data_IF_347103734426
#
_entry.id   IF_347103734426
#
_cell.length_a   1.000
_cell.length_b   1.000
_cell.length_c   1.000
_cell.angle_alpha   90.00
_cell.angle_beta   90.00
_cell.angle_gamma   90.00
#
_symmetry.space_group_name_H-M   'P 1'
#
loop_
_entity.id
_entity.type
_entity.pdbx_description
1 polymer ?
#
# COMPACT_ATOMS: atom_id res chain seq x y z
N UNK A 1 2.54 -7.86 -1.37
CA UNK A 1 2.96 -8.66 -2.50
C UNK A 1 2.20 -7.74 -3.55
N UNK A 2 3.04 -7.30 -4.43
CA UNK A 2 2.31 -7.08 -6.16
C UNK A 2 2.17 -8.55 -6.79
N UNK A 3 1.20 -8.09 -8.24
CA UNK A 3 1.02 -9.25 -8.94
C UNK A 3 1.59 -8.62 -10.84
N UNK A 4 2.50 -8.41 -10.62
CA UNK A 4 3.15 -7.86 -12.32
C UNK A 4 3.15 -8.58 -13.41
N UNK A 5 2.40 -7.85 -14.22
CA UNK A 5 2.10 -8.60 -15.43
C UNK A 5 3.32 -8.61 -16.20
N UNK A 6 4.22 -10.20 -15.58
CA UNK A 6 5.14 -10.39 -16.76
C UNK A 6 5.34 -10.48 -18.15
N UNK A 7 4.45 -10.00 -19.06
CA UNK A 7 4.72 -10.03 -20.52
C UNK A 7 4.74 -8.44 -21.12
N UNK A 8 4.70 -7.83 -20.50
CA UNK A 8 5.51 -6.06 -20.71
C UNK A 8 7.33 -6.16 -21.00
N UNK A 9 7.56 -5.85 -22.02
CA UNK A 9 9.48 -5.36 -22.16
C UNK A 9 9.33 -4.36 -21.66
N UNK A 10 10.63 -3.79 -21.43
CA UNK A 10 11.13 -2.69 -21.43
C UNK A 10 11.42 -1.81 -22.42
N UNK A 11 11.32 -2.93 -23.59
CA UNK A 11 11.31 -1.96 -24.68
C UNK A 11 9.86 -1.63 -25.26
N UNK A 12 9.20 -2.21 -24.89
CA UNK A 12 7.36 -2.18 -25.01
C UNK A 12 7.41 -1.02 -23.76
N UNK A 13 7.78 -0.11 -23.47
CA UNK A 13 7.69 0.60 -22.38
C UNK A 13 8.39 2.12 -22.89
N UNK A 14 9.61 1.49 -23.40
CA UNK A 14 10.20 2.58 -24.29
C UNK A 14 9.70 3.51 -25.11
N UNK A 15 8.55 3.35 -25.76
CA UNK A 15 7.30 3.31 -26.65
C UNK A 15 6.50 4.70 -26.59
N UNK A 16 6.64 4.85 -25.36
CA UNK A 16 5.68 5.46 -24.31
C UNK A 16 6.46 6.59 -23.37
N UNK A 17 5.30 7.38 -23.37
CA UNK A 17 5.70 8.48 -22.17
C UNK A 17 5.77 8.51 -20.76
N UNK A 18 4.63 7.66 -20.57
CA UNK A 18 4.54 7.09 -19.05
C UNK A 18 4.49 6.09 -18.79
N UNK A 19 4.62 5.20 -18.01
CA UNK A 19 5.02 3.67 -17.78
C UNK A 19 3.37 3.52 -17.13
N UNK A 20 2.53 4.31 -16.76
CA UNK A 20 1.50 4.30 -15.99
C UNK A 20 -0.24 4.85 -16.92
N UNK A 21 -0.67 5.86 -16.70
CA UNK A 21 -1.33 6.98 -17.61
C UNK A 21 -1.27 6.78 -19.26
N UNK A 22 0.46 6.47 -19.86
CA UNK A 22 0.02 6.96 -21.13
C UNK A 22 0.35 5.39 -21.61
N UNK A 23 0.28 4.27 -21.18
CA UNK A 23 0.69 2.98 -20.92
C UNK A 23 -0.69 1.86 -21.24
N UNK A 24 -0.79 1.58 -22.89
CA UNK A 24 -2.17 1.40 -23.26
C UNK A 24 -2.24 -0.04 -22.97
N UNK A 25 -3.83 -0.39 -22.62
CA UNK A 25 -4.59 -1.69 -21.92
C UNK A 25 -4.46 -2.78 -23.12
N UNK A 26 -4.47 -2.09 -24.44
CA UNK A 26 -3.68 -3.41 -25.50
C UNK A 26 -2.70 -4.80 -25.36
N UNK A 27 -1.86 -4.03 -24.36
CA UNK A 27 -0.78 -5.12 -24.16
C UNK A 27 -1.28 -6.25 -22.99
N UNK A 28 -2.69 -5.86 -22.27
CA UNK A 28 -3.16 -6.90 -21.72
C UNK A 28 -4.00 -8.23 -22.27
N UNK A 29 -3.46 -9.20 -22.17
CA UNK A 29 -3.48 -10.72 -22.50
C UNK A 29 -4.20 -11.25 -21.33
N UNK A 30 -6.02 -12.06 -21.21
CA UNK A 30 -6.62 -12.25 -20.48
C UNK A 30 -6.48 -13.88 -19.80
N UNK A 31 -5.61 -14.37 -20.99
CA UNK A 31 -5.52 -15.76 -20.91
C UNK A 31 -4.23 -15.91 -20.08
N UNK A 32 -2.85 -14.79 -20.56
CA UNK A 32 -2.21 -14.76 -19.61
C UNK A 32 -2.22 -13.97 -18.26
N UNK A 33 -2.97 -13.73 -18.31
CA UNK A 33 -2.62 -13.04 -17.05
C UNK A 33 -4.06 -14.10 -15.74
N UNK A 34 -4.75 -15.05 -16.40
CA UNK A 34 -5.37 -16.24 -16.04
C UNK A 34 -4.25 -16.59 -15.55
N UNK A 35 -3.16 -17.71 -16.42
CA UNK A 35 -2.10 -18.11 -15.63
C UNK A 35 -1.38 -17.48 -14.42
N UNK A 36 -1.10 -16.14 -14.71
CA UNK A 36 -0.18 -15.55 -13.27
C UNK A 36 -0.95 -15.37 -12.53
N UNK A 37 -1.97 -15.33 -12.62
CA UNK A 37 -3.17 -15.36 -11.19
C UNK A 37 -2.81 -16.42 -10.13
N UNK A 38 -3.10 -17.64 -10.81
CA UNK A 38 -3.00 -18.63 -10.14
C UNK A 38 -1.71 -19.16 -10.04
N UNK A 39 -0.79 -18.68 -10.29
CA UNK A 39 0.31 -19.19 -10.23
C UNK A 39 0.77 -17.81 -8.77
N UNK A 40 0.22 -16.50 -8.58
CA UNK A 40 0.57 -15.58 -7.61
C UNK A 40 -0.39 -16.43 -6.24
N UNK A 41 -1.64 -17.07 -6.25
CA UNK A 41 -2.30 -17.81 -5.70
C UNK A 41 -2.04 -19.00 -5.23
N UNK A 42 -1.09 -19.95 -6.09
CA UNK A 42 -0.24 -20.73 -5.70
C UNK A 42 0.60 -20.52 -4.50
N UNK A 43 1.60 -19.64 -4.87
CA UNK A 43 2.79 -19.32 -3.89
C UNK A 43 1.94 -18.60 -2.80
N UNK A 44 1.36 -17.96 -2.68
CA UNK A 44 -0.01 -17.52 -1.17
C UNK A 44 0.02 -18.81 -0.51
N UNK A 45 -0.54 -20.08 -1.15
CA UNK A 45 -0.96 -21.11 -0.35
C UNK A 45 0.64 -21.46 0.07
N UNK A 46 1.41 -21.44 -0.59
CA UNK A 46 2.84 -22.12 -0.40
C UNK A 46 3.35 -21.30 1.19
N UNK A 47 3.25 -19.73 0.93
CA UNK A 47 3.65 -18.90 2.50
C UNK A 47 3.02 -19.62 3.19
N UNK A 48 1.74 -19.73 3.37
CA UNK A 48 0.72 -20.11 4.05
C UNK A 48 1.65 -21.36 5.42
N UNK A 49 1.89 -22.29 3.82
CA UNK A 49 2.28 -24.15 4.25
C UNK A 49 4.08 -23.82 5.11
N UNK A 50 4.59 -23.31 4.58
CA UNK A 50 5.88 -22.90 5.03
C UNK A 50 6.39 -22.25 6.51
N UNK A 51 4.76 -21.17 6.73
CA UNK A 51 5.07 -20.87 8.06
C UNK A 51 5.15 -19.22 8.05
N UNK A 52 4.98 -18.44 7.02
CA UNK A 52 5.17 -17.48 7.45
C UNK A 52 3.80 -16.72 7.99
N UNK A 53 3.82 -15.38 8.54
CA UNK A 53 2.94 -14.66 9.89
C UNK A 53 1.33 -14.31 8.98
N UNK A 54 1.92 -13.56 7.97
CA UNK A 54 0.64 -12.85 7.24
C UNK A 54 1.34 -12.59 5.67
N UNK A 55 0.78 -12.55 4.63
CA UNK A 55 0.29 -12.12 3.47
C UNK A 55 0.35 -10.18 2.83
N UNK A 56 0.82 -9.96 2.32
CA UNK A 56 0.69 -8.33 2.40
C UNK A 56 0.41 -8.63 0.67
N UNK A 57 -1.37 -7.53 0.26
CA UNK A 57 -1.62 -7.67 -0.58
C UNK A 57 -1.94 -6.02 -0.84
N UNK A 58 -1.81 -5.48 -2.21
CA UNK A 58 -1.75 -4.28 -2.42
C UNK A 58 -2.88 -3.47 -3.34
N UNK A 59 -3.15 -2.33 -3.61
CA UNK A 59 -3.75 -2.21 -4.62
C UNK A 59 -3.05 -0.96 -5.50
N UNK A 60 -3.38 -1.42 -6.78
CA UNK A 60 -2.95 -0.12 -8.24
C UNK A 60 -3.67 -0.35 -9.04
N UNK A 61 -4.14 1.16 -9.81
CA UNK A 61 -4.51 1.23 -11.19
C UNK A 61 -3.53 1.39 -12.25
N UNK A 62 -4.18 1.19 -13.23
CA UNK A 62 -3.67 1.62 -14.74
C UNK A 62 -1.92 1.11 -14.90
N UNK A 63 -1.93 -0.14 -14.31
CA UNK A 63 -0.68 -0.78 -13.39
C UNK A 63 -0.26 -1.85 -14.37
N UNK A 64 0.81 -2.48 -15.11
CA UNK A 64 1.40 -3.09 -15.48
C UNK A 64 2.07 -4.46 -14.57
N UNK A 65 2.81 -3.09 -13.45
CA UNK A 65 3.41 -4.25 -12.26
C UNK A 65 2.29 -4.76 -11.28
N UNK A 66 1.50 -4.26 -10.82
CA UNK A 66 0.23 -4.88 -10.28
C UNK A 66 -1.18 -5.17 -10.79
N UNK A 67 -1.86 -6.51 -11.29
CA UNK A 67 -2.89 -6.32 -11.79
C UNK A 67 -4.19 -6.66 -10.83
N UNK A 68 -3.92 -6.26 -9.80
CA UNK A 68 -5.15 -6.03 -8.47
C UNK A 68 -5.90 -4.66 -8.44
N UNK A 69 -6.82 -3.89 -9.26
CA UNK A 69 -7.03 -3.00 -9.11
C UNK A 69 -8.06 -3.08 -8.11
N UNK A 70 -8.72 -3.90 -7.79
CA UNK A 70 -9.70 -3.88 -6.23
C UNK A 70 -9.02 -5.58 -5.99
N UNK A 71 -8.18 -5.03 -4.88
CA UNK A 71 -7.46 -5.62 -3.94
C UNK A 71 -8.36 -6.54 -2.76
N UNK A 72 -9.80 -5.97 -2.33
CA UNK A 72 -10.25 -6.85 -1.99
C UNK A 72 -10.76 -8.42 -2.83
N UNK A 73 -11.06 -8.25 -3.81
CA UNK A 73 -11.51 -9.20 -4.60
C UNK A 73 -10.26 -10.81 -4.40
N UNK A 74 -9.08 -10.09 -4.63
CA UNK A 74 -7.95 -10.71 -4.40
C UNK A 74 -8.09 -11.47 -2.84
N UNK A 75 -8.05 -10.42 -1.81
CA UNK A 75 -7.87 -11.02 -0.58
C UNK A 75 -8.97 -12.29 -0.64
N UNK A 76 -10.03 -11.98 -0.80
CA UNK A 76 -11.53 -13.16 -0.92
C UNK A 76 -10.92 -14.22 -0.95
N UNK A 77 -9.66 -14.13 -2.61
CA UNK A 77 -9.58 -15.64 -2.42
C UNK A 77 -8.37 -16.22 -1.81
N UNK A 78 -7.51 -15.29 -1.49
CA UNK A 78 -6.51 -15.63 -0.30
C UNK A 78 -6.89 -16.22 0.78
N UNK A 79 -8.41 -15.55 1.09
CA UNK A 79 -9.18 -15.91 2.63
C UNK A 79 -8.98 -17.46 2.42
N UNK A 80 -9.69 -18.13 1.18
CA UNK A 80 -10.08 -19.09 1.37
C UNK A 80 -9.08 -20.26 0.86
N UNK A 81 -8.09 -19.83 -0.01
CA UNK A 81 -7.14 -20.72 0.28
C UNK A 81 -5.78 -20.30 1.05
N UNK A 82 -6.02 -20.07 2.16
CA UNK A 82 -4.95 -19.85 2.87
C UNK A 82 -5.64 -20.37 4.67
N UNK A 83 -5.27 -20.55 5.57
CA UNK A 83 -5.63 -20.85 6.60
C UNK A 83 -5.24 -20.33 8.38
N UNK A 84 -4.10 -20.11 8.00
CA UNK A 84 -3.28 -19.64 9.03
C UNK A 84 -2.96 -18.01 8.95
N UNK A 85 -2.22 -18.15 8.02
CA UNK A 85 -1.64 -16.05 7.53
C UNK A 85 -2.71 -15.14 7.71
N UNK A 86 -2.19 -13.99 8.34
CA UNK A 86 -2.97 -12.84 8.41
C UNK A 86 -2.92 -12.32 7.47
N UNK A 87 -3.84 -11.90 7.16
CA UNK A 87 -3.82 -11.26 5.59
C UNK A 87 -3.97 -9.39 5.15
N UNK A 88 -2.66 -9.09 5.19
CA UNK A 88 -2.63 -7.48 5.65
C UNK A 88 -3.04 -7.26 3.92
N UNK A 89 -4.05 -6.02 4.09
CA UNK A 89 -4.50 -5.05 2.61
C UNK A 89 -3.93 -3.80 2.83
N UNK A 90 -2.61 -3.80 2.27
CA UNK A 90 -1.72 -2.77 2.25
C UNK A 90 -1.55 -1.75 1.00
N UNK A 91 -2.64 -0.91 0.82
CA UNK A 91 -4.03 -0.90 0.88
C UNK A 91 -5.06 -0.19 -0.11
N UNK A 92 -6.35 -0.23 0.51
CA UNK A 92 -7.59 -0.01 -0.01
C UNK A 92 -7.39 1.69 0.15
N UNK A 93 -7.25 2.36 -1.38
CA UNK A 93 -7.35 4.00 -1.58
C UNK A 93 -8.72 4.32 -1.36
N UNK A 94 -8.81 4.25 -0.34
CA UNK A 94 -10.44 5.28 0.45
C UNK A 94 -10.51 6.66 0.44
N UNK A 95 -9.82 7.50 0.01
CA UNK A 95 -9.87 9.00 -0.62
C UNK A 95 -10.80 8.61 -2.22
N UNK A 96 -11.10 7.93 -2.83
CA UNK A 96 -11.26 7.50 -3.98
C UNK A 96 -12.81 6.78 -4.18
N UNK A 97 -12.78 6.13 -3.19
CA UNK A 97 -13.93 4.46 -2.96
C UNK A 97 -14.94 5.75 -2.24
N UNK A 98 -16.56 4.58 -2.44
CA UNK A 98 -17.27 4.69 -1.04
C UNK A 98 -17.34 4.26 -0.13
N UNK A 99 -16.85 4.64 1.25
CA UNK A 99 -16.54 4.50 2.64
C UNK A 99 -17.65 3.51 2.94
N UNK A 100 -18.54 3.36 2.59
CA UNK A 100 -19.64 2.50 3.24
C UNK A 100 -19.22 1.02 2.48
N UNK A 101 -19.44 0.99 1.23
CA UNK A 101 -19.02 0.00 0.38
C UNK A 101 -17.70 -0.90 1.16
N UNK A 102 -16.88 -0.05 1.42
CA UNK A 102 -15.34 -0.57 1.27
C UNK A 102 -15.52 -1.12 3.03
N UNK A 103 -16.35 -0.62 4.06
CA UNK A 103 -16.50 -1.13 5.43
C UNK A 103 -17.37 -2.40 5.48
N UNK A 104 -18.40 -2.26 4.13
CA UNK A 104 -18.95 -3.56 4.06
C UNK A 104 -18.03 -5.11 3.52
N UNK A 105 -16.81 -4.52 2.63
CA UNK A 105 -16.09 -5.33 2.12
C UNK A 105 -15.33 -5.59 2.64
N UNK A 106 -14.33 -4.96 3.49
CA UNK A 106 -14.01 -5.65 4.85
C UNK A 106 -14.69 -6.26 5.08
N UNK A 107 -15.63 -5.62 6.55
CA UNK A 107 -16.47 -6.60 7.00
C UNK A 107 -16.79 -8.26 6.81
N UNK A 108 -17.20 -7.97 4.93
CA UNK A 108 -17.31 -9.56 4.82
C UNK A 108 -15.89 -10.57 4.64
N UNK A 109 -15.18 -9.84 4.26
CA UNK A 109 -13.71 -10.28 4.07
C UNK A 109 -13.40 -10.98 5.45
N UNK A 110 -13.15 -9.94 6.72
CA UNK A 110 -12.72 -10.92 8.03
C UNK A 110 -13.72 -11.63 8.33
N UNK A 111 -15.23 -11.62 8.23
CA UNK A 111 -15.42 -12.80 8.21
C UNK A 111 -15.19 -14.25 7.44
N UNK A 112 -15.52 -14.06 5.94
CA UNK A 112 -14.85 -15.08 5.62
C UNK A 112 -13.34 -15.71 5.82
N UNK A 113 -12.67 -15.00 5.98
CA UNK A 113 -10.91 -15.32 6.55
C UNK A 113 -10.79 -15.77 7.98
N UNK A 114 -12.40 -15.65 8.71
CA UNK A 114 -12.10 -16.06 10.28
C UNK A 114 -11.35 -14.90 11.38
N UNK A 115 -11.07 -13.41 10.94
CA UNK A 115 -10.58 -12.65 11.92
C UNK A 115 -9.04 -12.53 11.42
N UNK A 116 -8.56 -13.01 10.50
CA UNK A 116 -7.31 -12.28 9.81
C UNK A 116 -6.90 -11.82 9.32
N UNK A 117 -7.85 -10.56 8.91
CA UNK A 117 -7.95 -9.67 8.33
C UNK A 117 -7.07 -8.49 8.51
N UNK A 118 -5.77 -7.73 8.17
CA UNK A 118 -5.49 -6.53 8.74
C UNK A 118 -5.46 -5.64 7.58
N UNK A 119 -6.54 -4.58 8.08
CA UNK A 119 -6.96 -3.72 7.22
C UNK A 119 -5.99 -2.25 7.34
N UNK A 120 -5.29 -2.12 5.27
CA UNK A 120 -4.86 -0.94 5.27
C UNK A 120 -5.17 0.08 4.74
N UNK A 121 -5.33 1.69 5.05
CA UNK A 121 -6.14 2.73 4.12
C UNK A 121 -4.70 3.25 3.77
N UNK A 122 -4.69 4.02 2.67
CA UNK A 122 -3.98 4.63 1.81
C UNK A 122 -4.88 5.61 1.05
N UNK A 123 -4.13 6.43 0.78
CA UNK A 123 -4.45 8.24 -0.09
C UNK A 123 -4.92 7.93 -1.49
N UNK A 124 -4.15 6.83 -1.82
CA UNK A 124 -3.36 7.18 -2.79
C UNK A 124 -2.63 7.76 -3.61
N UNK A 125 -2.09 7.41 -4.91
CA UNK A 125 -1.30 8.60 -5.15
C UNK A 125 -1.67 9.26 -6.51
N UNK A 126 -0.93 10.65 -6.81
CA UNK A 126 -1.65 11.14 -7.94
C UNK A 126 -2.03 10.77 -8.70
N UNK A 127 -1.54 9.10 -9.42
CA UNK A 127 -2.36 8.67 -10.74
C UNK A 127 -3.79 8.00 -10.61
N UNK A 128 -4.07 7.63 -9.20
CA UNK A 128 -5.29 7.09 -8.84
C UNK A 128 -6.06 8.24 -8.27
N UNK A 129 -5.90 9.42 -7.84
CA UNK A 129 -6.78 10.53 -7.80
C UNK A 129 -6.88 11.48 -9.32
N UNK A 130 -6.17 11.38 -10.36
CA UNK A 130 -6.49 11.33 -11.97
C UNK A 130 -7.58 10.56 -12.68
N UNK A 131 -7.33 9.04 -11.93
CA UNK A 131 -7.94 8.04 -12.62
C UNK A 131 -9.63 8.09 -12.30
N UNK A 132 -9.71 8.71 -10.55
CA UNK A 132 -10.90 9.00 -10.43
C UNK A 132 -11.91 10.01 -10.57
N UNK A 133 -10.78 11.27 -11.24
CA UNK A 133 -11.08 12.53 -11.50
C UNK A 133 -12.20 13.09 -10.08
N UNK A 134 -10.87 12.88 -9.20
CA UNK A 134 -11.31 14.09 -7.98
C UNK A 134 -10.38 14.97 -7.79
N UNK A 135 -10.46 16.03 -7.17
CA UNK A 135 -9.46 17.39 -6.67
C UNK A 135 -8.49 16.75 -5.56
N UNK A 136 -7.63 16.59 -6.50
CA UNK A 136 -6.02 16.14 -5.32
C UNK A 136 -6.24 16.81 -4.13
N UNK A 137 -6.40 18.20 -4.14
CA UNK A 137 -6.28 19.30 -2.93
C UNK A 137 -6.96 18.93 -1.92
N UNK A 138 -8.11 18.01 -2.18
CA UNK A 138 -9.27 17.67 -1.54
C UNK A 138 -8.74 16.07 -0.71
N UNK A 139 -7.67 15.06 -1.27
CA UNK A 139 -7.64 14.06 -1.45
C UNK A 139 -7.25 13.67 0.28
N UNK A 140 -6.43 14.36 0.59
CA UNK A 140 -5.93 14.27 2.47
C UNK A 140 -7.40 14.34 3.17
N UNK A 141 -8.04 15.02 2.75
CA UNK A 141 -9.38 15.36 3.98
C UNK A 141 -10.40 14.47 3.73
N UNK A 142 -10.77 14.16 2.58
CA UNK A 142 -11.85 12.77 2.06
C UNK A 142 -11.15 11.43 2.81
N UNK A 143 -10.12 11.13 2.54
CA UNK A 143 -8.94 9.96 3.47
C UNK A 143 -9.58 10.14 4.70
N UNK A 144 -9.35 11.29 5.45
CA UNK A 144 -9.77 11.06 6.90
C UNK A 144 -11.15 10.91 7.01
N UNK A 145 -11.98 11.86 6.42
CA UNK A 145 -13.80 11.63 6.48
C UNK A 145 -13.83 10.29 6.25
N UNK A 146 -13.58 9.38 4.91
CA UNK A 146 -13.62 8.33 4.73
C UNK A 146 -13.52 7.15 5.77
N UNK A 147 -12.09 7.25 6.69
CA UNK A 147 -11.26 6.41 7.43
C UNK A 147 -12.26 6.66 8.99
N UNK A 148 -12.78 7.89 9.21
CA UNK A 148 -13.82 7.71 10.62
C UNK A 148 -15.10 6.91 10.11
N UNK A 149 -15.43 7.59 9.39
CA UNK A 149 -16.72 6.97 8.81
C UNK A 149 -16.88 5.52 8.37
N UNK A 150 -15.65 4.65 7.78
CA UNK A 150 -15.32 3.44 7.68
C UNK A 150 -15.28 2.69 9.41
N UNK A 151 -15.04 3.64 10.27
CA UNK A 151 -14.66 3.02 11.75
C UNK A 151 -15.78 3.09 12.35
N UNK A 152 -16.57 4.20 12.26
CA UNK A 152 -17.71 3.96 12.68
C UNK A 152 -18.72 3.30 12.38
N UNK A 153 -18.93 3.01 10.63
CA UNK A 153 -19.56 1.66 9.95
C UNK A 153 -19.40 0.29 11.15
N UNK A 154 -18.19 0.06 11.33
CA UNK A 154 -17.95 -1.00 12.00
C UNK A 154 -17.85 -1.26 13.95
N UNK A 155 -18.03 -0.03 14.72
CA UNK A 155 -18.07 0.22 15.58
C UNK A 155 -19.16 0.65 16.27
N UNK A 156 -20.12 1.77 16.09
CA UNK A 156 -21.29 1.92 15.98
C UNK A 156 -22.40 1.13 15.67
N UNK A 157 -23.38 1.06 16.50
CA UNK A 157 -24.58 0.20 15.81
C UNK A 157 -26.01 1.43 15.20
N UNK A 158 -25.94 1.07 14.09
CA UNK A 158 -26.75 1.68 13.12
C UNK A 158 -28.40 1.60 13.47
N UNK A 159 -29.05 2.07 12.82
CA UNK A 159 -29.16 3.06 11.58
C UNK A 159 -28.32 4.27 12.23
N UNK A 160 -27.60 5.17 11.49
CA UNK A 160 -27.28 6.29 11.63
C UNK A 160 -27.28 7.50 10.68
N UNK A 161 -26.96 8.56 10.57
CA UNK A 161 -27.01 9.73 9.49
C UNK A 161 -25.42 10.39 9.73
N UNK A 162 -25.37 10.36 8.44
CA UNK A 162 -23.69 11.00 8.24
C UNK A 162 -23.78 12.06 7.12
N UNK A 163 -23.92 13.39 7.79
CA UNK A 163 -23.37 14.67 6.83
C UNK A 163 -21.91 15.30 7.04
N UNK A 164 -20.93 14.78 6.45
CA UNK A 164 -19.58 15.14 6.30
C UNK A 164 -19.53 16.00 5.12
N UNK A 165 -18.48 16.74 5.32
CA UNK A 165 -17.98 17.66 4.01
C UNK A 165 -17.75 16.95 2.77
N UNK A 166 -17.04 15.65 2.72
CA UNK A 166 -16.94 14.83 1.23
C UNK A 166 -18.43 13.84 0.90
N UNK A 167 -18.59 13.23 1.66
CA UNK A 167 -19.45 12.01 1.90
C UNK A 167 -21.07 11.99 2.82
N UNK A 168 -22.22 11.95 2.22
CA UNK A 168 -23.30 12.64 2.48
C UNK A 168 -24.27 11.18 2.41
N UNK A 169 -24.80 10.68 3.64
CA UNK A 169 -25.71 9.83 3.32
C UNK A 169 -26.73 9.90 4.53
N UNK A 170 -27.90 9.71 3.95
CA UNK A 170 -29.30 10.06 4.61
C UNK A 170 -29.79 8.91 5.74
N UNK A 171 -29.47 7.66 5.53
CA UNK A 171 -29.08 6.37 6.17
C UNK A 171 -27.87 5.37 5.89
N UNK A 172 -26.83 5.63 7.16
CA UNK A 172 -25.86 4.73 6.99
C UNK A 172 -26.11 3.44 8.01
N UNK A 173 -26.49 2.03 7.48
CA UNK A 173 -26.68 1.10 8.25
C UNK A 173 -26.26 -0.74 7.56
N UNK A 174 -23.94 -0.52 7.32
CA UNK A 174 -24.01 -1.72 7.30
C UNK A 174 -24.52 -3.14 7.48
N UNK A 175 -25.27 -3.73 7.06
CA UNK A 175 -25.78 -5.38 7.85
C UNK A 175 -24.43 -6.06 8.32
N UNK A 176 -23.38 -6.08 7.31
CA UNK A 176 -22.27 -6.78 7.45
C UNK A 176 -21.43 -6.30 8.65
N UNK A 177 -20.60 -6.94 9.99
CA UNK A 177 -19.85 -6.50 10.95
C UNK A 177 -18.25 -7.13 11.11
N UNK A 178 -17.75 -7.12 11.02
CA UNK A 178 -16.16 -7.58 11.36
C UNK A 178 -16.32 -8.95 12.61
N UNK A 179 -15.83 -9.48 12.45
CA UNK A 179 -15.73 -10.64 13.22
C UNK A 179 -15.12 -10.20 14.74
N UNK A 180 -13.98 -9.85 14.17
CA UNK A 180 -12.75 -9.05 15.06
C UNK A 180 -13.76 -8.09 15.72
N UNK A 181 -12.79 -7.72 17.11
CA UNK A 181 -13.49 -6.91 18.29
C UNK A 181 -12.41 -5.87 18.89
N UNK A 182 -12.82 -4.64 18.64
CA UNK A 182 -13.88 -3.89 18.31
C UNK A 182 -14.02 -3.61 16.49
N UNK A 183 -12.83 -3.92 15.67
CA UNK A 183 -12.64 -3.93 14.36
C UNK A 183 -11.66 -4.79 14.16
N UNK A 184 -11.26 -4.99 12.78
CA UNK A 184 -10.11 -5.32 12.43
C UNK A 184 -9.01 -4.30 12.92
N UNK A 185 -7.91 -4.82 13.06
CA UNK A 185 -6.64 -3.95 12.95
C UNK A 185 -6.30 -3.07 11.54
N UNK A 186 -5.56 -1.98 11.75
CA UNK A 186 -5.82 -1.02 11.39
C UNK A 186 -4.37 -0.66 10.69
N UNK A 187 -3.44 -0.71 9.92
CA UNK A 187 -1.89 -0.52 9.36
C UNK A 187 -2.07 0.55 7.95
N UNK A 188 -1.64 1.51 8.54
CA UNK A 188 -1.11 2.91 7.73
C UNK A 188 0.18 2.64 6.82
N UNK A 189 -0.13 2.09 5.38
CA UNK A 189 1.39 2.22 4.58
C UNK A 189 1.94 3.41 4.28
N UNK A 190 3.19 3.90 4.23
CA UNK A 190 3.11 5.09 3.74
C UNK A 190 5.14 5.56 2.92
N UNK A 191 5.33 6.24 2.13
CA UNK A 191 6.40 6.28 1.35
C UNK A 191 7.35 7.37 1.81
N UNK A 192 6.82 7.84 3.22
CA UNK A 192 8.00 8.62 3.92
C UNK A 192 7.44 10.44 4.24
N UNK A 193 6.37 10.45 3.95
CA UNK A 193 5.67 11.79 4.58
C UNK A 193 5.67 11.65 5.96
N UNK A 194 6.24 12.68 6.84
CA UNK A 194 6.13 13.04 8.51
C UNK A 194 4.87 13.06 8.91
N UNK A 195 3.77 13.71 7.64
CA UNK A 195 2.43 14.33 7.80
C UNK A 195 1.87 12.79 8.40
N UNK A 196 1.95 11.66 7.39
CA UNK A 196 0.97 10.50 7.62
C UNK A 196 1.90 9.70 8.74
N UNK A 197 2.82 10.12 8.98
CA UNK A 197 3.40 9.08 10.50
C UNK A 197 2.69 9.85 11.54
N UNK A 198 2.79 11.43 11.57
CA UNK A 198 2.22 12.18 12.91
C UNK A 198 0.75 11.20 12.67
N UNK A 199 -0.24 11.62 11.49
CA UNK A 199 -1.22 10.96 11.58
C UNK A 199 -1.40 9.48 11.95
N UNK A 200 -0.92 8.66 11.72
CA UNK A 200 -1.13 7.96 12.07
C UNK A 200 -0.43 7.24 13.14
N UNK A 201 0.42 7.94 13.51
CA UNK A 201 0.59 7.88 15.40
C UNK A 201 -0.32 8.38 15.98
N UNK A 202 -1.01 9.15 15.56
CA UNK A 202 -2.31 10.17 16.64
C UNK A 202 -3.43 9.35 16.74
N UNK A 203 -2.94 8.18 15.79
CA UNK A 203 -4.89 7.59 15.64
C UNK A 203 -4.32 6.01 16.34
N UNK A 204 -3.03 5.72 16.94
CA UNK A 204 -2.47 4.67 17.39
C UNK A 204 -2.55 3.61 15.82
N UNK A 205 -2.28 3.95 14.79
CA UNK A 205 -2.03 3.31 13.90
C UNK A 205 -0.79 2.77 13.24
N UNK A 206 -0.28 1.24 13.58
CA UNK A 206 0.59 0.71 13.07
C UNK A 206 1.29 1.58 11.67
N UNK A 207 1.98 2.12 11.31
CA UNK A 207 2.59 2.82 10.34
C UNK A 207 4.22 1.54 9.65
N UNK A 208 3.34 1.22 8.24
CA UNK A 208 4.58 0.64 7.47
C UNK A 208 5.26 1.40 6.49
N UNK A 209 6.76 1.44 6.76
CA UNK A 209 7.51 2.71 5.81
C UNK A 209 8.04 1.33 4.83
N UNK A 210 7.63 2.33 3.27
CA UNK A 210 7.45 1.49 2.07
C UNK A 210 8.75 1.81 1.27
N UNK A 211 9.63 1.26 1.51
CA UNK A 211 10.96 1.23 0.72
C UNK A 211 11.82 2.29 0.62
N UNK A 212 11.68 3.06 1.78
CA UNK A 212 12.65 4.15 2.06
C UNK A 212 14.01 3.90 2.53
N UNK A 213 15.03 4.67 2.59
CA UNK A 213 16.25 4.42 3.12
C UNK A 213 16.23 4.15 4.61
N UNK A 214 17.18 3.48 5.13
CA UNK A 214 17.45 3.00 6.62
C UNK A 214 16.98 4.12 7.07
N UNK A 215 18.29 5.15 7.63
CA UNK A 215 18.18 6.47 7.66
C UNK A 215 17.18 7.22 7.78
N UNK A 216 16.14 7.41 6.34
CA UNK A 216 15.10 7.81 6.48
C UNK A 216 13.63 7.48 7.40
N UNK A 217 13.99 5.75 7.40
CA UNK A 217 13.30 4.94 8.48
C UNK A 217 12.99 5.39 9.56
N UNK A 218 14.69 5.05 10.36
CA UNK A 218 14.61 5.69 11.86
C UNK A 218 14.49 6.78 11.85
N UNK A 219 14.79 7.63 10.96
CA UNK A 219 14.08 9.37 11.31
C UNK A 219 12.52 9.16 11.56
N UNK A 220 11.87 8.84 10.52
CA UNK A 220 10.16 8.67 10.61
C UNK A 220 10.00 7.80 11.86
N UNK A 221 10.55 6.42 11.95
CA UNK A 221 9.97 6.14 12.98
C UNK A 221 10.10 6.67 14.61
N UNK A 222 11.32 7.98 14.56
CA UNK A 222 11.73 8.44 15.98
C UNK A 222 10.33 9.62 15.64
N UNK A 223 9.63 10.07 14.24
CA UNK A 223 8.73 10.93 14.40
C UNK A 223 7.71 10.19 15.28
N UNK A 224 7.55 8.96 15.39
CA UNK A 224 6.58 8.56 15.18
C UNK A 224 6.29 8.14 16.45
N UNK A 225 7.46 7.69 17.09
CA UNK A 225 7.73 7.62 18.84
C UNK A 225 7.44 9.15 19.58
N UNK A 226 7.20 9.77 18.79
CA UNK A 226 7.83 11.58 19.67
C UNK A 226 6.43 11.55 19.73
N UNK A 227 5.18 11.73 18.41
CA UNK A 227 3.85 12.02 18.36
C UNK A 227 3.57 10.93 19.13
N UNK A 228 3.24 9.35 19.53
CA UNK A 228 2.48 8.67 20.19
C UNK A 228 3.07 8.72 21.77
N UNK A 229 3.61 9.54 22.02
CA UNK A 229 4.38 9.98 23.79
C UNK A 229 3.34 11.27 23.97
N UNK A 230 3.44 12.09 22.67
CA UNK A 230 2.54 13.68 22.84
C UNK A 230 1.34 13.48 22.95
N UNK A 231 0.40 12.69 22.38
CA UNK A 231 -0.87 12.13 22.49
C UNK A 231 -1.63 10.96 23.35
N UNK A 232 -0.43 10.57 24.30
CA UNK A 232 -0.08 9.84 25.77
C UNK A 232 -0.10 8.22 25.60
N UNK A 233 0.46 7.85 25.02
CA UNK A 233 0.67 6.15 24.62
C UNK A 233 2.23 5.76 24.63
N UNK A 234 2.76 4.74 24.62
CA UNK A 234 4.08 4.14 24.01
C UNK A 234 4.26 2.92 22.89
N UNK A 235 4.31 4.08 22.18
CA UNK A 235 4.99 3.59 21.10
C UNK A 235 6.24 1.81 20.92
N UNK A 236 5.53 0.81 20.65
CA UNK A 236 6.67 -0.43 20.88
C UNK A 236 6.97 -1.14 19.40
N UNK A 237 7.54 -1.99 19.05
CA UNK A 237 8.04 -2.36 17.91
C UNK A 237 6.70 -2.73 17.16
N UNK A 238 5.43 -3.11 17.44
CA UNK A 238 4.21 -3.60 16.69
C UNK A 238 3.94 -2.07 16.10
N UNK A 239 4.38 -1.16 16.69
CA UNK A 239 3.43 0.16 15.85
C UNK A 239 4.53 0.51 14.34
N UNK A 240 5.00 0.15 14.50
CA UNK A 240 5.85 0.55 13.32
C UNK A 240 7.16 -0.41 12.10
N UNK A 241 6.71 -0.81 10.84
CA UNK A 241 6.83 -1.49 10.05
C UNK A 241 8.06 -1.34 9.06
N UNK A 242 8.52 -1.85 8.39
CA UNK A 242 9.31 -1.64 7.32
C UNK A 242 9.44 -2.59 6.28
N UNK A 243 8.89 -2.16 4.84
CA UNK A 243 8.86 -2.99 3.61
C UNK A 243 10.20 -3.29 3.47
N UNK A 244 10.89 -4.08 2.48
CA UNK A 244 11.67 -4.70 1.87
C UNK A 244 11.63 -5.09 0.97
N UNK A 245 12.17 -5.18 -0.62
CA UNK A 245 12.74 -5.56 -1.71
C UNK A 245 13.52 -6.75 -1.27
N UNK A 246 13.42 -8.21 -1.09
CA UNK A 246 14.17 -8.80 -0.88
C UNK A 246 14.22 -10.23 -2.31
N UNK A 247 15.57 -10.82 -2.87
CA UNK A 247 15.71 -11.82 -3.27
C UNK A 247 16.71 -12.64 -2.93
N UNK A 248 16.32 -13.89 -2.78
CA UNK A 248 16.69 -14.79 -2.41
C UNK A 248 17.47 -15.56 -3.44
N UNK A 249 18.57 -16.46 -2.87
CA UNK A 249 19.50 -17.27 -4.02
C UNK A 249 20.15 -17.58 -3.43
N UNK A 250 21.00 -19.13 -3.59
CA UNK A 250 22.16 -19.68 -2.91
C UNK A 250 23.31 -18.79 -2.85
N UNK A 251 23.87 -17.69 -3.51
CA UNK A 251 24.57 -16.83 -3.11
C UNK A 251 24.44 -15.44 -3.61
N UNK A 252 25.13 -14.57 -2.76
CA UNK A 252 24.82 -13.15 -2.68
C UNK A 252 24.79 -12.44 -4.00
N UNK A 253 25.89 -13.25 -4.89
CA UNK A 253 26.70 -12.35 -6.38
C UNK A 253 25.21 -12.89 -7.70
N UNK A 254 24.42 -14.53 -7.11
CA UNK A 254 23.26 -14.64 -7.84
C UNK A 254 21.91 -14.00 -7.58
N UNK A 255 21.79 -13.65 -6.07
CA UNK A 255 20.73 -12.59 -5.77
C UNK A 255 20.64 -11.06 -6.27
N UNK A 256 22.11 -11.01 -6.18
CA UNK A 256 22.34 -9.47 -6.87
C UNK A 256 22.08 -9.33 -8.32
N UNK A 257 22.29 -10.94 -8.99
CA UNK A 257 22.20 -11.38 -10.77
C UNK A 257 20.74 -11.27 -10.80
N UNK A 258 19.88 -11.73 -10.35
CA UNK A 258 18.42 -12.28 -10.28
C UNK A 258 17.73 -10.43 -10.31
N UNK A 259 18.32 -10.04 -9.06
CA UNK A 259 17.65 -8.08 -8.38
C UNK A 259 17.93 -7.60 -9.60
N UNK A 260 19.07 -7.60 -10.35
CA UNK A 260 19.34 -6.74 -11.26
C UNK A 260 18.03 -6.95 -12.82
N UNK A 261 18.17 -8.26 -12.62
CA UNK A 261 17.05 -8.62 -13.83
C UNK A 261 15.59 -8.09 -14.08
N UNK A 262 15.18 -7.83 -12.66
CA UNK A 262 13.68 -7.37 -12.29
C UNK A 262 13.69 -6.21 -11.75
N UNK A 263 14.51 -5.21 -11.74
CA UNK A 263 14.72 -3.85 -10.72
C UNK A 263 14.57 -2.79 -12.09
N UNK A 264 14.38 -3.29 -12.71
CA UNK A 264 14.22 -2.50 -14.14
C UNK A 264 12.78 -1.90 -13.98
N UNK A 265 11.82 -2.65 -13.80
CA UNK A 265 10.87 -2.58 -13.81
C UNK A 265 10.20 -1.00 -12.90
N UNK A 266 11.39 -0.89 -12.02
CA UNK A 266 11.39 0.30 -10.92
C UNK A 266 11.44 1.91 -11.73
N UNK A 267 12.36 1.88 -12.22
CA UNK A 267 12.56 2.75 -13.00
C UNK A 267 11.32 3.32 -13.97
N UNK A 268 10.97 3.05 -14.51
CA UNK A 268 9.71 2.80 -15.67
C UNK A 268 8.06 3.14 -14.80
N UNK A 269 7.76 2.55 -13.44
CA UNK A 269 6.43 2.91 -12.83
C UNK A 269 6.71 4.33 -12.66
N UNK A 270 7.16 5.06 -12.77
CA UNK A 270 7.65 6.21 -12.10
C UNK A 270 7.80 7.44 -13.45
N UNK A 271 7.88 6.31 -14.70
CA UNK A 271 8.20 7.09 -15.92
C UNK A 271 6.47 7.97 -16.38
N UNK A 272 6.97 9.54 -16.29
CA UNK A 272 5.52 10.04 -16.82
C UNK A 272 5.76 11.31 -16.60
N UNK A 273 4.78 12.56 -17.50
CA UNK A 273 5.15 13.57 -17.14
C UNK A 273 5.05 14.08 -15.94
N UNK A 274 5.69 15.17 -15.68
CA UNK A 274 5.55 15.78 -14.42
C UNK A 274 4.02 16.11 -13.54
N UNK A 275 3.17 16.86 -14.39
CA UNK A 275 1.99 16.61 -14.20
C UNK A 275 1.19 15.14 -13.53
N UNK A 276 1.69 14.08 -14.23
CA UNK A 276 1.04 13.00 -13.69
C UNK A 276 1.43 12.84 -12.08
N UNK A 277 2.58 12.68 -11.64
CA UNK A 277 3.24 12.73 -10.43
C UNK A 277 3.01 13.65 -9.53
N UNK A 278 2.94 15.16 -9.98
CA UNK A 278 3.09 16.55 -9.00
C UNK A 278 2.06 17.13 -8.90
N UNK A 279 1.03 16.30 -8.60
CA UNK A 279 0.03 17.02 -8.31
C UNK A 279 -0.55 18.07 -7.18
N UNK A 280 -0.85 19.26 -6.96
CA UNK A 280 -1.28 19.74 -5.86
C UNK A 280 -1.90 18.94 -4.97
N UNK A 281 -1.12 19.30 -3.66
CA UNK A 281 -2.08 18.45 -2.81
C UNK A 281 -1.52 16.89 -2.19
N UNK A 282 -0.63 15.87 -3.48
CA UNK A 282 0.42 15.20 -3.11
C UNK A 282 1.59 15.33 -2.81
N UNK A 283 1.90 16.99 -2.44
CA UNK A 283 3.16 17.45 -2.15
C UNK A 283 2.81 17.74 -0.92
N UNK A 284 3.82 17.32 -0.12
CA UNK A 284 4.09 18.01 1.18
C UNK A 284 4.90 19.80 0.87
N UNK A 285 3.91 20.22 2.16
CA UNK A 285 4.66 21.68 2.12
C UNK A 285 5.59 21.89 1.56
N UNK A 286 6.36 21.24 2.45
CA UNK A 286 7.88 21.57 2.63
C UNK A 286 9.07 20.92 0.97
N UNK A 287 7.94 20.31 0.46
CA UNK A 287 8.28 19.68 -0.90
C UNK A 287 8.42 20.98 -1.95
N UNK A 288 7.03 21.70 -1.72
CA UNK A 288 6.12 22.53 -2.83
C UNK A 288 7.83 24.10 -2.34
N UNK A 289 8.29 23.75 -1.26
CA UNK A 289 8.87 25.19 -0.93
C UNK A 289 10.44 24.87 -1.08
N UNK A 290 10.93 24.08 -1.84
CA UNK A 290 11.97 23.55 -2.07
C UNK A 290 13.27 23.23 -1.04
N UNK A 291 12.79 23.24 0.09
CA UNK A 291 13.16 22.92 1.41
C UNK A 291 13.48 21.56 1.74
N UNK A 292 13.78 20.72 0.92
CA UNK A 292 14.49 19.34 1.08
C UNK A 292 14.12 19.03 -0.72
N UNK A 293 15.60 18.55 -1.20
CA UNK A 293 15.84 17.21 -2.15
C UNK A 293 14.71 15.92 -2.02
N UNK A 294 13.67 16.08 -2.18
CA UNK A 294 12.99 14.57 -2.89
C UNK A 294 14.06 13.58 -1.87
N UNK A 295 13.72 12.80 -0.58
CA UNK A 295 14.36 11.86 -0.66
C UNK A 295 14.02 11.03 -1.61
N UNK A 296 14.87 10.71 -2.45
CA UNK A 296 14.80 9.88 -3.52
C UNK A 296 13.87 8.52 -3.36
N UNK A 297 12.23 8.33 -3.84
CA UNK A 297 11.68 7.47 -3.09
C UNK A 297 12.77 6.47 -3.47
N UNK A 298 12.83 5.28 -2.42
CA UNK A 298 13.79 4.52 -2.21
C UNK A 298 13.45 3.50 -3.43
N UNK A 299 12.17 3.56 -4.19
CA UNK A 299 11.89 3.09 -5.92
C UNK A 299 12.81 3.76 -6.55
N UNK A 300 13.46 4.94 -6.68
CA UNK A 300 14.67 5.06 -7.24
C UNK A 300 15.98 5.09 -6.95
N UNK A 301 16.39 4.38 -6.65
CA UNK A 301 17.73 3.66 -6.57
C UNK A 301 18.50 3.50 -7.99
N UNK A 302 19.00 4.18 -8.87
CA UNK A 302 19.31 3.79 -9.94
C UNK A 302 20.65 2.79 -10.43
N UNK A 303 21.01 2.62 -9.19
CA UNK A 303 21.61 1.51 -9.12
C UNK A 303 21.60 0.79 -7.76
N UNK A 304 20.80 -0.55 -7.77
CA UNK A 304 20.34 -1.81 -7.07
C UNK A 304 21.79 -2.31 -6.49
N UNK A 305 22.42 -2.27 -7.77
CA UNK A 305 24.02 -2.89 -7.73
C UNK A 305 25.10 -2.58 -6.98
N UNK A 306 24.45 -1.25 -6.13
CA UNK A 306 25.51 -0.64 -5.64
C UNK A 306 25.90 -1.00 -4.66
N UNK A 307 27.49 -1.20 -4.05
CA UNK A 307 27.61 -1.35 -2.54
C UNK A 307 27.15 -1.02 -1.37
N UNK A 308 26.82 0.51 -1.77
CA UNK A 308 26.45 0.81 -0.57
C UNK A 308 24.79 0.89 -0.24
N UNK A 309 24.35 0.42 -1.05
CA UNK A 309 22.62 -0.37 -0.82
C UNK A 309 22.45 -1.49 -0.43
N UNK A 310 23.14 -2.07 -0.51
CA UNK A 310 23.67 -3.64 -0.17
C UNK A 310 24.62 -3.73 1.46
N UNK A 311 24.88 -2.56 1.59
CA UNK A 311 25.76 -2.17 2.99
C UNK A 311 24.60 -1.88 3.90
N UNK A 312 23.56 -1.24 3.23
CA UNK A 312 22.16 -0.72 4.14
C UNK A 312 21.27 -1.99 4.17
N UNK A 313 21.18 -2.71 3.31
CA UNK A 313 20.57 -4.27 3.54
C UNK A 313 21.01 -5.11 4.31
N UNK A 314 21.97 -5.09 4.58
CA UNK A 314 22.81 -5.78 5.62
C UNK A 314 22.73 -5.51 7.34
N UNK A 315 22.82 -3.88 7.44
CA UNK A 315 22.49 -3.03 8.37
C UNK A 315 21.08 -3.55 8.73
N UNK A 316 19.71 -3.31 7.76
CA UNK A 316 18.75 -3.47 8.55
C UNK A 316 18.71 -5.36 8.68
N UNK A 317 19.28 -6.15 8.70
CA UNK A 317 18.98 -7.75 8.96
C UNK A 317 20.05 -7.77 10.35
N UNK A 318 20.87 -6.64 10.90
CA UNK A 318 21.18 -6.74 11.77
C UNK A 318 19.98 -5.94 13.41
N UNK A 319 18.82 -5.16 12.73
CA UNK A 319 17.99 -4.29 13.84
C UNK A 319 16.81 -5.37 13.63
N UNK A 320 16.75 -6.24 13.24
CA UNK A 320 15.97 -7.45 13.14
C UNK A 320 16.11 -8.81 14.02
#
# INVERSE_FOLDING_TARGET
SEQPYGHVTEDDLKKYDSGRLGFPNSYFDPEKASVLYNQYHEQYQLADEVGFDGIMSNEHHASYWCMKPAVNLDAAVISKLTKRVKIAILGNVISVGDPIRMAEEIAMLDCYSGGRIISGFVRGTAVETLLSGQDPTENFARFQEAHDLIIKCWTDNGPFRHEGQYYKYRVVNPWVKPMQNPRPDIWFPGTGSPESVVWAAQHGHPYMNLGALVDTTEWLKQIYIDTAKDVGYKAGPEHFGYLLRCVVADTDEKAIEIGREFMWTADHRQKGPREHNDQPGHQTRRATEGKRPRPALGHVAPDYGHPKHYDELKAVNKLI
#
